data_IF_337183245786
#
_entry.id   IF_337183245786
#
_cell.length_a   1.000
_cell.length_b   1.000
_cell.length_c   1.000
_cell.angle_alpha   90.00
_cell.angle_beta   90.00
_cell.angle_gamma   90.00
#
_symmetry.space_group_name_H-M   'P 1'
#
loop_
_entity.id
_entity.type
_entity.pdbx_description
1 polymer ?
#
# COMPACT_ATOMS: atom_id res chain seq x y z
N UNK A 1 -7.98 -4.97 -33.33
CA UNK A 1 -8.30 -5.61 -31.81
C UNK A 1 -9.52 -4.24 -31.50
N UNK A 2 -10.35 -4.17 -30.69
CA UNK A 2 -11.19 -2.98 -30.02
C UNK A 2 -11.22 -2.91 -28.85
N UNK A 3 -11.48 -1.42 -27.86
CA UNK A 3 -11.22 -1.28 -27.04
C UNK A 3 -12.58 -2.20 -26.50
N UNK A 4 -12.23 -2.83 -25.12
CA UNK A 4 -13.63 -2.93 -24.40
C UNK A 4 -14.38 -2.01 -23.49
N UNK A 5 -15.81 -1.35 -23.42
CA UNK A 5 -16.30 -0.79 -23.33
C UNK A 5 -16.26 -0.98 -21.27
N UNK A 6 -16.92 -0.40 -20.55
CA UNK A 6 -16.89 -0.27 -19.18
C UNK A 6 -17.58 -1.40 -18.81
N UNK A 7 -19.04 -1.81 -19.26
CA UNK A 7 -19.87 -2.78 -18.87
C UNK A 7 -19.07 -3.86 -18.69
N UNK A 8 -18.39 -4.44 -20.57
CA UNK A 8 -17.89 -5.49 -20.95
C UNK A 8 -16.91 -5.96 -20.04
N UNK A 9 -16.65 -5.08 -18.83
CA UNK A 9 -15.06 -5.70 -17.99
C UNK A 9 -15.60 -6.53 -16.68
N UNK A 10 -17.15 -6.33 -16.60
CA UNK A 10 -17.75 -7.23 -15.30
C UNK A 10 -16.61 -7.13 -13.89
N UNK A 11 -16.65 -5.68 -13.75
CA UNK A 11 -16.03 -5.12 -12.70
C UNK A 11 -17.17 -5.46 -11.26
N UNK A 12 -16.39 -5.87 -10.41
CA UNK A 12 -17.35 -5.82 -8.69
C UNK A 12 -17.93 -4.62 -8.57
N UNK A 13 -19.15 -5.25 -7.76
CA UNK A 13 -20.05 -3.78 -7.30
C UNK A 13 -19.40 -3.96 -5.79
N UNK A 14 -19.66 -2.67 -5.12
CA UNK A 14 -19.46 -2.22 -3.51
C UNK A 14 -19.48 -3.37 -2.97
N UNK A 15 -20.89 -4.55 -3.10
CA UNK A 15 -21.20 -5.71 -2.16
C UNK A 15 -20.29 -6.15 -2.34
N UNK A 16 -20.26 -6.86 -3.95
CA UNK A 16 -19.49 -8.02 -4.13
C UNK A 16 -18.03 -8.02 -3.57
N UNK A 17 -17.10 -6.60 -3.81
CA UNK A 17 -16.20 -6.19 -3.53
C UNK A 17 -15.99 -6.48 -1.71
N UNK A 18 -16.80 -6.30 -1.10
CA UNK A 18 -17.07 -6.00 -0.05
C UNK A 18 -17.06 -7.76 0.74
N UNK A 19 -17.55 -8.20 0.06
CA UNK A 19 -17.94 -9.83 0.21
C UNK A 19 -16.50 -10.49 -0.19
N UNK A 20 -15.98 -10.13 -1.45
CA UNK A 20 -14.63 -10.99 -1.67
C UNK A 20 -13.74 -11.79 -0.56
N UNK A 21 -12.66 -12.39 -0.77
CA UNK A 21 -11.71 -12.84 -0.15
C UNK A 21 -10.90 -11.52 -0.63
N UNK A 22 -10.24 -11.17 0.34
CA UNK A 22 -9.39 -10.36 0.21
C UNK A 22 -7.45 -10.51 0.08
N UNK A 23 -6.81 -10.27 -1.01
CA UNK A 23 -5.65 -10.68 -1.07
C UNK A 23 -4.88 -10.01 0.63
N UNK A 24 -3.96 -11.22 1.05
CA UNK A 24 -3.54 -11.08 2.50
C UNK A 24 -2.39 -9.84 2.54
N UNK A 25 -2.84 -8.59 2.09
CA UNK A 25 -1.89 -7.60 2.08
C UNK A 25 -2.67 -5.97 2.55
N UNK A 26 -1.64 -5.81 4.15
CA UNK A 26 -1.70 -4.42 4.47
C UNK A 26 -1.18 -3.38 4.14
N UNK A 27 -1.69 -1.85 3.85
CA UNK A 27 -0.65 -0.92 3.50
C UNK A 27 -0.79 -0.07 4.53
N UNK A 28 0.32 0.37 4.88
CA UNK A 28 0.59 1.78 5.94
C UNK A 28 0.94 2.94 5.61
N UNK A 29 0.61 4.03 5.45
CA UNK A 29 0.87 5.37 4.10
C UNK A 29 1.29 6.06 5.83
N UNK A 30 3.02 6.17 5.84
CA UNK A 30 3.55 6.89 7.53
C UNK A 30 3.66 8.33 6.64
N UNK A 31 2.92 9.32 7.36
CA UNK A 31 3.11 10.62 6.93
C UNK A 31 3.17 11.30 5.69
N UNK A 32 2.24 10.71 4.58
CA UNK A 32 1.77 11.18 3.55
C UNK A 32 1.12 12.26 3.18
N UNK A 33 2.32 13.43 2.73
CA UNK A 33 1.61 14.58 2.57
C UNK A 33 0.45 14.63 1.38
N UNK A 34 0.58 14.39 0.28
CA UNK A 34 -0.15 13.99 -1.12
C UNK A 34 -1.44 13.88 -0.98
N UNK A 35 -2.49 14.40 -1.27
CA UNK A 35 -4.21 14.42 -1.01
C UNK A 35 -3.62 13.03 -2.15
N UNK A 36 -3.77 13.62 -3.64
CA UNK A 36 -3.19 12.94 -4.74
C UNK A 36 -2.96 11.32 -4.37
N UNK A 37 -1.78 11.29 -3.96
CA UNK A 37 -1.04 9.98 -3.73
C UNK A 37 -1.75 9.29 -2.78
N UNK A 38 -2.80 9.50 -1.59
CA UNK A 38 -3.60 8.71 -1.05
C UNK A 38 -4.22 8.23 -2.04
N UNK A 39 -4.82 9.37 -2.91
CA UNK A 39 -6.09 8.76 -3.34
C UNK A 39 -6.37 7.88 -4.60
N UNK A 40 -4.65 7.89 -5.37
CA UNK A 40 -4.38 6.84 -6.25
C UNK A 40 -3.64 5.22 -5.18
N UNK A 41 -3.45 5.48 -3.81
CA UNK A 41 -3.06 4.36 -3.26
C UNK A 41 -4.40 3.53 -3.19
N UNK A 42 -5.84 4.21 -2.67
CA UNK A 42 -7.01 3.51 -2.51
C UNK A 42 -7.47 3.04 -3.74
N UNK A 43 -6.92 3.15 -5.04
CA UNK A 43 -7.50 3.02 -6.55
C UNK A 43 -6.71 1.91 -6.77
N UNK A 44 -5.65 2.21 -6.86
CA UNK A 44 -4.57 0.96 -6.62
C UNK A 44 -5.01 -0.49 -5.19
N UNK A 45 -5.56 -0.15 -4.29
CA UNK A 45 -5.92 -1.46 -3.40
C UNK A 45 -6.99 -1.78 -3.29
N UNK A 46 -7.72 -0.96 -4.12
CA UNK A 46 -9.06 -1.31 -4.82
C UNK A 46 -9.11 -2.49 -6.08
N UNK A 47 -8.20 -1.98 -6.79
CA UNK A 47 -7.87 -2.95 -8.10
C UNK A 47 -7.53 -4.25 -8.22
N UNK A 48 -6.73 -4.55 -7.01
CA UNK A 48 -6.10 -5.89 -6.29
C UNK A 48 -6.49 -6.60 -5.29
N UNK A 49 -7.58 -5.96 -4.50
CA UNK A 49 -8.65 -6.60 -3.59
C UNK A 49 -7.92 -6.34 -2.21
N UNK A 50 -6.44 -5.42 -2.23
CA UNK A 50 -5.87 -5.13 -0.74
C UNK A 50 -6.98 -4.77 0.62
N UNK A 51 -6.53 -6.17 1.52
CA UNK A 51 -7.01 -6.19 2.68
C UNK A 51 -7.70 -4.80 3.39
N UNK A 52 -6.42 -3.96 3.89
CA UNK A 52 -7.05 -2.70 4.20
C UNK A 52 -5.61 -1.46 4.37
N UNK A 53 -6.00 -0.42 4.34
CA UNK A 53 -4.75 0.92 4.54
C UNK A 53 -5.11 1.56 5.86
N UNK A 54 -3.85 1.37 6.29
CA UNK A 54 -3.78 2.57 7.76
C UNK A 54 -3.42 3.89 7.20
N UNK A 55 -4.09 5.08 7.66
CA UNK A 55 -3.11 5.95 7.64
C UNK A 55 -2.64 6.72 8.86
N UNK A 56 -1.34 6.90 8.30
CA UNK A 56 -1.05 7.50 10.16
C UNK A 56 -0.37 8.75 9.90
N UNK A 57 -0.09 9.10 11.18
CA UNK A 57 0.31 10.71 11.24
C UNK A 57 0.11 11.84 10.77
N UNK A 58 0.44 12.52 10.08
CA UNK A 58 -0.24 13.76 8.94
C UNK A 58 -0.91 12.92 8.39
N UNK A 59 -0.89 11.62 7.25
CA UNK A 59 -1.82 11.51 6.39
C UNK A 59 -3.14 11.93 6.26
N UNK A 60 -3.93 12.44 5.49
CA UNK A 60 -5.20 13.06 5.75
C UNK A 60 -5.93 11.66 5.48
N UNK A 61 -7.32 11.64 5.80
CA UNK A 61 -7.82 10.98 6.01
C UNK A 61 -9.35 10.98 4.75
N UNK A 62 -9.64 10.32 4.41
CA UNK A 62 -11.29 10.93 3.82
C UNK A 62 -12.32 11.16 4.74
N UNK A 63 -13.52 12.06 3.94
CA UNK A 63 -13.61 12.24 2.75
C UNK A 63 -12.99 13.63 2.64
N UNK A 64 -12.29 13.54 1.41
CA UNK A 64 -11.10 14.75 1.05
C UNK A 64 -11.99 14.99 -0.18
N UNK A 65 -12.24 16.06 -0.95
CA UNK A 65 -12.01 16.60 -2.39
C UNK A 65 -11.09 15.97 -3.25
N UNK A 66 -9.81 15.81 -3.19
CA UNK A 66 -8.39 15.84 -3.57
C UNK A 66 -8.12 14.54 -3.88
N UNK A 67 -8.69 13.61 -2.22
CA UNK A 67 -8.29 12.44 -2.59
C UNK A 67 -9.60 11.32 -3.30
N UNK A 68 -10.59 11.94 -3.01
CA UNK A 68 -11.74 11.46 -3.97
C UNK A 68 -11.10 11.57 -5.19
N UNK A 69 -10.85 12.66 -6.14
CA UNK A 69 -10.84 12.80 -7.55
C UNK A 69 -9.69 11.45 -7.78
N UNK A 70 -8.99 11.32 -6.99
CA UNK A 70 -7.54 10.43 -7.71
C UNK A 70 -8.37 8.75 -7.40
N UNK A 71 -9.23 8.71 -6.36
CA UNK A 71 -9.38 7.64 -5.68
C UNK A 71 -10.31 6.22 -6.85
N UNK A 72 -11.75 8.07 -7.26
CA UNK A 72 -12.56 7.64 -7.88
C UNK A 72 -13.75 6.19 -7.25
N UNK A 73 -14.02 7.17 -5.76
CA UNK A 73 -14.84 5.64 -5.25
C UNK A 73 -14.39 4.74 -4.47
N UNK A 74 -12.96 4.29 -4.51
CA UNK A 74 -12.36 3.32 -4.22
C UNK A 74 -11.81 3.39 -2.70
N UNK A 75 -12.30 4.55 -2.07
CA UNK A 75 -12.09 4.75 -0.44
C UNK A 75 -13.69 5.00 0.30
N UNK A 76 -14.60 4.46 -0.76
CA UNK A 76 -15.65 3.51 -0.02
C UNK A 76 -15.63 2.10 0.21
N UNK A 77 -15.16 1.29 -0.80
CA UNK A 77 -14.52 -0.21 -1.09
C UNK A 77 -13.87 -0.30 -0.25
N UNK A 78 -12.59 0.20 0.00
CA UNK A 78 -11.10 -0.30 0.47
C UNK A 78 -11.14 0.05 2.56
N UNK A 79 -11.44 -0.90 3.24
CA UNK A 79 -11.18 -0.94 4.69
C UNK A 79 -10.25 -0.36 5.02
N UNK A 80 -10.11 0.98 5.65
CA UNK A 80 -9.00 2.05 5.96
C UNK A 80 -9.84 2.20 7.52
N UNK A 81 -8.28 2.81 8.18
CA UNK A 81 -8.53 3.24 9.48
C UNK A 81 -7.47 4.02 9.91
N UNK A 82 -7.71 5.15 10.31
CA UNK A 82 -6.61 6.11 11.06
C UNK A 82 -5.94 5.72 12.34
N UNK A 83 -4.32 5.81 12.08
CA UNK A 83 -3.60 5.58 13.96
C UNK A 83 -2.85 6.81 13.89
N UNK A 84 -2.57 7.69 14.64
CA UNK A 84 -1.52 8.61 14.61
C UNK A 84 -0.30 8.20 15.05
N UNK A 85 0.13 7.05 15.27
CA UNK A 85 1.26 6.75 15.36
C UNK A 85 1.71 5.58 14.79
N UNK A 86 2.76 5.34 13.52
CA UNK A 86 2.99 4.18 12.84
C UNK A 86 3.84 2.92 13.58
N UNK A 87 4.25 3.10 14.58
CA UNK A 87 5.14 2.33 15.28
C UNK A 87 3.98 1.55 16.09
N UNK A 88 2.75 2.15 16.43
CA UNK A 88 1.89 1.04 16.94
C UNK A 88 0.96 0.12 16.05
N UNK A 89 0.63 0.64 14.98
CA UNK A 89 0.19 -0.14 13.68
C UNK A 89 1.54 -1.32 13.99
N UNK A 90 2.99 -0.58 13.19
CA UNK A 90 3.87 -2.29 12.84
C UNK A 90 3.77 -3.08 14.54
N UNK A 91 3.95 -2.79 15.33
CA UNK A 91 3.87 -4.08 17.02
C UNK A 91 2.57 -4.07 16.66
N UNK A 92 1.55 -3.74 16.65
CA UNK A 92 0.15 -4.75 16.71
C UNK A 92 0.27 -5.80 15.26
N UNK A 93 0.29 -5.59 14.07
CA UNK A 93 0.50 -6.31 13.34
C UNK A 93 1.55 -7.21 13.33
N UNK A 94 2.29 -7.24 14.11
CA UNK A 94 3.51 -7.84 14.36
C UNK A 94 3.09 -9.04 15.43
N UNK A 95 2.42 -8.36 16.47
CA UNK A 95 1.60 -9.30 17.10
C UNK A 95 0.99 -10.29 17.16
N UNK A 96 0.15 -9.65 15.55
CA UNK A 96 -0.92 -10.31 14.98
C UNK A 96 -0.06 -11.53 14.32
N UNK A 97 1.44 -11.88 14.08
CA UNK A 97 1.61 -12.52 13.08
C UNK A 97 2.05 -12.31 11.63
N UNK A 98 1.44 -10.92 11.67
CA UNK A 98 1.57 -10.38 10.16
C UNK A 98 2.94 -9.99 9.60
N UNK A 99 3.66 -10.20 8.88
CA UNK A 99 4.83 -9.81 8.94
C UNK A 99 4.70 -8.85 7.61
N UNK A 100 5.90 -7.28 8.42
CA UNK A 100 5.58 -6.33 8.44
C UNK A 100 6.88 -6.09 7.70
N UNK A 101 7.07 -4.66 6.56
CA UNK A 101 7.88 -4.56 5.58
C UNK A 101 7.97 -3.44 5.37
N UNK A 102 9.25 -2.75 5.77
CA UNK A 102 9.67 -1.18 5.09
C UNK A 102 9.84 -1.32 3.54
N UNK A 103 9.21 0.13 2.58
CA UNK A 103 9.19 0.25 1.42
C UNK A 103 10.34 1.57 1.50
N UNK A 104 11.75 0.56 1.64
CA UNK A 104 12.79 1.70 1.74
C UNK A 104 14.29 1.41 1.37
N UNK A 105 14.90 1.54 1.05
CA UNK A 105 16.44 1.49 0.15
C UNK A 105 17.25 1.51 1.81
N UNK A 106 17.83 0.83 2.31
CA UNK A 106 18.31 0.16 3.42
C UNK A 106 19.81 -0.62 2.90
N UNK A 107 20.60 -0.73 3.94
CA UNK A 107 21.88 -1.70 3.57
C UNK A 107 21.68 -3.10 3.36
N UNK A 108 20.63 -3.77 4.04
CA UNK A 108 20.18 -5.02 3.85
C UNK A 108 18.87 -5.33 3.30
N UNK A 109 18.35 -4.14 2.75
CA UNK A 109 17.00 -4.72 1.40
C UNK A 109 17.00 -5.88 1.02
N UNK A 110 15.89 -6.51 0.63
CA UNK A 110 15.57 -7.68 -0.10
C UNK A 110 15.07 -6.72 -1.23
N UNK A 111 15.73 -7.15 -2.30
CA UNK A 111 15.43 -6.56 -3.63
C UNK A 111 13.83 -7.08 -4.14
N UNK A 112 13.02 -6.55 -4.63
CA UNK A 112 11.22 -6.82 -4.53
C UNK A 112 11.45 -8.19 -5.84
N UNK A 113 12.26 -8.34 -6.59
CA UNK A 113 12.52 -9.11 -7.69
C UNK A 113 12.81 -10.27 -7.21
N UNK A 114 13.80 -10.45 -6.45
CA UNK A 114 13.68 -11.54 -4.81
C UNK A 114 13.04 -12.33 -3.85
N UNK A 115 11.77 -11.16 -3.66
CA UNK A 115 10.98 -11.13 -2.76
C UNK A 115 10.27 -12.58 -3.13
N UNK A 116 9.73 -13.38 -1.95
CA UNK A 116 8.69 -14.49 -1.76
C UNK A 116 7.75 -14.27 -0.71
N UNK A 117 6.72 -13.68 -1.32
CA UNK A 117 5.81 -13.63 0.41
C UNK A 117 5.59 -14.98 0.91
N UNK A 118 5.88 -15.11 1.96
CA UNK A 118 5.72 -16.72 2.77
C UNK A 118 4.18 -17.28 2.29
N UNK A 119 3.95 -18.61 2.22
CA UNK A 119 2.54 -18.82 2.10
C UNK A 119 1.52 -18.68 3.45
N UNK A 120 0.16 -18.57 2.94
CA UNK A 120 -0.42 -18.28 4.74
C UNK A 120 0.08 -17.73 5.19
N UNK A 121 0.76 -16.33 4.97
CA UNK A 121 1.15 -15.40 5.81
C UNK A 121 0.47 -13.69 5.26
N UNK A 122 -0.08 -13.26 6.15
CA UNK A 122 -0.34 -11.60 5.94
C UNK A 122 0.63 -10.98 6.53
N UNK A 123 1.02 -10.26 4.97
CA UNK A 123 1.93 -9.26 4.70
C UNK A 123 1.30 -8.00 4.94
N UNK A 124 2.48 -7.04 5.54
CA UNK A 124 1.83 -5.55 5.38
C UNK A 124 3.40 -4.49 4.98
N UNK A 125 3.28 -3.06 4.27
CA UNK A 125 4.02 -3.03 3.44
C UNK A 125 3.87 -1.63 3.93
N UNK A 126 4.60 -1.22 4.53
CA UNK A 126 5.37 0.76 5.09
C UNK A 126 5.63 1.53 3.95
N UNK A 127 4.91 2.77 3.48
CA UNK A 127 4.80 3.87 2.64
C UNK A 127 5.50 5.13 3.12
N UNK A 128 6.66 5.32 2.77
CA UNK A 128 6.87 6.74 3.80
C UNK A 128 6.40 7.87 3.25
N UNK A 129 6.79 9.15 3.75
CA UNK A 129 6.56 10.37 3.08
C UNK A 129 7.68 10.67 2.04
N UNK A 130 6.78 11.01 1.16
CA UNK A 130 7.14 11.60 -0.25
C UNK A 130 8.84 12.41 -0.32
N UNK A 131 9.56 12.98 0.71
CA UNK A 131 10.49 13.68 0.81
C UNK A 131 11.82 13.27 2.16
N UNK A 132 11.03 12.18 2.71
CA UNK A 132 11.61 11.87 4.54
C UNK A 132 11.75 10.22 3.95
N UNK A 133 11.04 9.57 3.00
CA UNK A 133 10.50 8.16 3.51
C UNK A 133 10.24 7.66 4.74
N UNK A 134 10.52 6.64 4.57
CA UNK A 134 9.91 5.41 6.15
C UNK A 134 10.98 6.18 6.97
N UNK A 135 10.42 6.69 8.22
CA UNK A 135 11.45 6.96 9.67
C UNK A 135 12.12 5.61 10.04
N UNK A 136 13.51 6.58 10.41
CA UNK A 136 14.46 5.55 10.78
C UNK A 136 13.69 4.50 12.12
N UNK A 137 13.26 4.92 12.38
CA UNK A 137 12.52 3.90 13.88
C UNK A 137 11.47 3.06 13.31
N UNK A 138 10.34 3.74 12.73
CA UNK A 138 9.44 2.82 11.68
C UNK A 138 10.44 1.20 10.91
N UNK A 139 11.83 1.80 10.32
CA UNK A 139 12.19 0.79 9.26
C UNK A 139 12.76 0.23 10.43
N UNK A 140 13.56 0.80 11.41
CA UNK A 140 14.38 -0.63 12.68
C UNK A 140 13.20 -0.99 13.23
N UNK A 141 12.10 -0.83 13.83
CA UNK A 141 10.66 -1.63 14.47
C UNK A 141 10.18 -2.57 13.63
N UNK A 142 10.44 -2.27 11.86
CA UNK A 142 9.85 -3.73 11.12
C UNK A 142 11.02 -4.51 11.01
N UNK A 143 12.03 -4.54 10.90
CA UNK A 143 13.23 -5.18 10.69
C UNK A 143 13.36 -5.90 9.57
N UNK A 144 13.01 -5.15 8.34
CA UNK A 144 13.14 -5.63 7.16
C UNK A 144 12.55 -5.16 6.66
N UNK A 145 13.22 -4.75 5.39
CA UNK A 145 13.19 -3.89 3.96
C UNK A 145 12.63 -4.61 2.99
N UNK A 146 12.02 -3.77 1.94
CA UNK A 146 12.04 -4.34 0.92
C UNK A 146 12.15 -3.03 -0.24
N UNK A 147 13.25 -3.07 -1.07
CA UNK A 147 13.70 -2.12 -2.06
C UNK A 147 13.61 -2.51 -3.54
N UNK A 148 12.27 -1.55 -4.30
CA UNK A 148 12.40 -1.16 -5.75
C UNK A 148 13.85 -1.11 -6.25
N UNK A 149 13.80 -1.93 -7.14
CA UNK A 149 15.24 -1.49 -7.79
C UNK A 149 15.41 -0.58 -8.65
N UNK A 150 16.26 0.26 -9.00
CA UNK A 150 15.96 2.05 -9.50
C UNK A 150 17.20 1.67 -10.61
N UNK A 151 17.08 2.12 -11.43
CA UNK A 151 18.59 2.64 -12.35
C UNK A 151 19.04 3.69 -13.28
N UNK A 152 18.27 4.44 -12.80
CA UNK A 152 17.86 6.20 -12.62
C UNK A 152 18.39 6.92 -12.33
N UNK A 153 18.71 7.88 -13.00
CA UNK A 153 19.20 9.53 -12.29
C UNK A 153 18.61 9.96 -10.69
N UNK A 154 17.18 9.41 -10.23
CA UNK A 154 16.58 9.96 -9.14
C UNK A 154 16.72 8.58 -8.07
N UNK A 155 16.43 9.59 -6.78
CA UNK A 155 16.62 8.62 -5.60
C UNK A 155 15.52 7.74 -5.58
N UNK A 156 14.14 8.27 -5.89
CA UNK A 156 13.02 7.71 -5.31
C UNK A 156 12.03 7.64 -6.45
N UNK A 157 10.97 6.61 -6.19
CA UNK A 157 9.55 6.71 -7.18
C UNK A 157 8.68 7.61 -6.64
N UNK A 158 7.83 8.25 -7.12
CA UNK A 158 6.49 8.64 -6.64
C UNK A 158 5.89 7.61 -5.91
N UNK A 159 5.31 7.81 -4.64
CA UNK A 159 4.84 6.36 -3.75
C UNK A 159 3.65 6.09 -4.38
N UNK A 160 3.03 6.74 -5.34
CA UNK A 160 1.35 6.14 -5.74
C UNK A 160 2.32 5.31 -7.25
N UNK A 161 3.01 5.14 -7.60
CA UNK A 161 3.99 4.68 -8.64
C UNK A 161 4.23 3.44 -7.78
N UNK A 162 5.11 3.49 -7.16
CA UNK A 162 5.81 2.21 -6.17
C UNK A 162 4.73 1.33 -5.51
N UNK A 163 3.68 2.01 -4.88
CA UNK A 163 2.29 1.24 -4.63
C UNK A 163 2.11 0.52 -5.58
N UNK A 164 1.64 1.16 -7.04
CA UNK A 164 1.24 0.32 -7.89
C UNK A 164 2.37 -1.21 -8.22
N UNK A 165 3.57 -0.39 -8.38
CA UNK A 165 4.50 -1.79 -8.40
C UNK A 165 4.56 -2.84 -7.58
N UNK A 166 4.35 -2.82 -6.00
CA UNK A 166 4.91 -3.54 -4.75
C UNK A 166 3.45 -4.13 -4.94
N UNK A 167 2.33 -3.68 -4.77
CA UNK A 167 0.96 -4.40 -4.60
C UNK A 167 0.51 -5.07 -6.23
N UNK A 168 1.13 -4.98 -7.32
CA UNK A 168 0.83 -5.91 -8.32
C UNK A 168 2.07 -7.04 -8.33
N UNK A 169 3.24 -6.71 -7.91
CA UNK A 169 4.62 -7.67 -7.97
C UNK A 169 3.90 -8.65 -6.77
N UNK A 170 3.02 -8.83 -5.59
CA UNK A 170 2.95 -9.28 -4.47
C UNK A 170 1.24 -10.21 -5.46
N UNK A 171 0.56 -9.27 -5.60
CA UNK A 171 -0.61 -10.18 -6.24
C UNK A 171 -0.42 -11.14 -7.06
N UNK A 172 1.10 -11.01 -7.78
CA UNK A 172 1.54 -12.30 -8.84
C UNK A 172 1.76 -13.24 -8.45
N UNK A 173 2.69 -13.32 -6.71
CA UNK A 173 3.31 -14.04 -6.50
C UNK A 173 2.71 -14.94 -5.25
N UNK A 174 1.40 -14.64 -4.76
CA UNK A 174 0.72 -15.31 -3.97
C UNK A 174 -0.21 -16.47 -4.57
#
# INVERSE_FOLDING_TARGET
>A
MRKLKNEELKRKTVVDFKEATKTPLILILDNIRSLNNIGSVFRSADAFLVEKIYLCGITAIPPHRDIHKTALGATDNVAWEYVENTLVVVKKLQEEGTSVWAIEQTENATLLNSFKPKPKTKHAFVLGNEVRGVSQEVVSACGQALEIPQYGTKHSLNISVATGIIVWDYFKKI
#
